data_IF_300878147966
#
_entry.id   IF_300878147966
#
_cell.length_a   1.000
_cell.length_b   1.000
_cell.length_c   1.000
_cell.angle_alpha   90.00
_cell.angle_beta   90.00
_cell.angle_gamma   90.00
#
_symmetry.space_group_name_H-M   'P 1'
#
loop_
_entity.id
_entity.type
_entity.pdbx_description
1 polymer ?
#
# COMPACT_ATOMS: atom_id res chain seq x y z
N UNK A 1 30.54 -6.14 -29.37
CA UNK A 1 30.74 -5.22 -28.35
C UNK A 1 30.68 -5.99 -27.22
N UNK A 2 31.79 -6.63 -26.15
CA UNK A 2 32.15 -7.63 -25.53
C UNK A 2 31.55 -6.90 -24.44
N UNK A 3 31.37 -7.75 -23.47
CA UNK A 3 30.44 -7.68 -22.35
C UNK A 3 30.89 -8.81 -20.99
N UNK A 4 31.51 -7.70 -20.19
CA UNK A 4 32.34 -8.73 -19.35
C UNK A 4 32.13 -8.70 -17.83
N UNK A 5 30.26 -7.98 -17.76
CA UNK A 5 29.84 -8.35 -16.52
C UNK A 5 28.43 -8.33 -16.93
N UNK A 6 27.59 -8.94 -16.41
CA UNK A 6 26.35 -9.47 -17.19
C UNK A 6 24.93 -9.21 -15.65
N UNK A 7 24.04 -8.18 -15.77
CA UNK A 7 23.61 -7.81 -14.55
C UNK A 7 21.62 -8.00 -14.61
N UNK A 8 21.47 -9.01 -13.87
CA UNK A 8 20.29 -9.73 -13.92
C UNK A 8 19.47 -9.12 -12.93
N UNK A 9 18.17 -8.96 -13.06
CA UNK A 9 17.23 -8.09 -12.63
C UNK A 9 15.53 -8.66 -13.08
N UNK A 10 14.72 -8.64 -11.96
CA UNK A 10 13.44 -8.82 -12.45
C UNK A 10 12.46 -8.01 -11.18
N UNK A 11 11.75 -7.31 -12.08
CA UNK A 11 10.78 -6.31 -11.31
C UNK A 11 11.56 -4.89 -10.95
N UNK A 12 10.90 -3.75 -10.31
CA UNK A 12 11.11 -2.27 -10.65
C UNK A 12 12.19 -2.14 -9.72
N UNK A 13 12.52 -2.64 -8.39
CA UNK A 13 13.64 -2.51 -7.72
C UNK A 13 14.87 -2.99 -8.22
N UNK A 14 14.86 -4.30 -8.42
CA UNK A 14 15.92 -4.84 -9.25
C UNK A 14 16.24 -4.42 -10.39
N UNK A 15 15.65 -4.03 -11.22
CA UNK A 15 16.19 -2.94 -12.20
C UNK A 15 17.19 -1.57 -12.13
N UNK A 16 16.59 -0.91 -11.08
CA UNK A 16 17.48 -0.06 -10.40
C UNK A 16 18.57 -0.07 -9.60
N UNK A 17 18.34 -0.59 -9.23
CA UNK A 17 19.53 -1.83 -8.57
C UNK A 17 20.85 -2.12 -10.01
N UNK A 18 20.24 -2.77 -10.78
CA UNK A 18 20.74 -3.10 -11.99
C UNK A 18 21.40 -2.01 -12.55
N UNK A 19 20.88 -0.99 -12.74
CA UNK A 19 20.93 0.10 -13.53
C UNK A 19 22.54 0.76 -12.22
N UNK A 20 21.97 1.23 -10.99
CA UNK A 20 22.99 1.50 -10.12
C UNK A 20 24.34 1.34 -10.54
N UNK A 21 24.23 -0.66 -10.34
CA UNK A 21 25.81 -0.89 -10.67
C UNK A 21 26.46 -0.74 -12.24
N UNK A 22 25.36 -0.40 -13.39
CA UNK A 22 25.73 -1.02 -14.47
C UNK A 22 26.12 0.80 -14.87
N UNK A 23 25.59 1.71 -14.20
CA UNK A 23 26.45 3.01 -14.41
C UNK A 23 28.17 3.30 -13.72
N UNK A 24 27.59 2.25 -12.58
CA UNK A 24 28.90 2.84 -11.37
C UNK A 24 30.15 1.95 -11.12
N UNK A 25 29.94 0.29 -11.75
CA UNK A 25 30.79 -0.56 -11.62
C UNK A 25 32.08 0.02 -12.77
N UNK A 26 31.90 0.31 -13.99
CA UNK A 26 32.97 0.87 -15.11
C UNK A 26 33.92 1.39 -14.28
N UNK A 27 33.60 2.53 -13.17
CA UNK A 27 34.45 3.67 -12.62
C UNK A 27 35.35 2.69 -11.64
N UNK A 28 34.85 1.78 -10.68
CA UNK A 28 35.60 0.84 -10.09
C UNK A 28 35.95 -0.47 -10.41
N UNK A 29 36.00 -0.94 -11.86
CA UNK A 29 36.33 -2.17 -12.00
C UNK A 29 37.14 -2.15 -14.18
N UNK A 30 36.68 -0.70 -14.12
CA UNK A 30 37.36 -1.00 -15.93
C UNK A 30 36.67 -1.82 -17.17
N UNK A 31 35.83 -2.35 -16.18
CA UNK A 31 34.84 -3.40 -17.00
C UNK A 31 33.32 -2.85 -17.63
N UNK A 32 33.28 -3.57 -18.94
CA UNK A 32 31.88 -2.95 -19.47
C UNK A 32 30.98 -4.08 -18.94
N UNK A 33 29.69 -3.12 -18.23
CA UNK A 33 28.55 -3.85 -18.16
C UNK A 33 27.71 -4.09 -19.01
N UNK A 34 26.97 -4.97 -18.88
CA UNK A 34 25.47 -5.09 -19.88
C UNK A 34 24.54 -5.25 -18.35
N UNK A 35 23.31 -4.51 -18.28
CA UNK A 35 22.58 -5.26 -17.79
C UNK A 35 20.98 -5.54 -18.99
N UNK A 36 20.41 -6.96 -18.91
CA UNK A 36 19.90 -7.46 -19.58
C UNK A 36 18.35 -6.14 -20.56
N UNK A 37 18.30 -5.95 -21.28
CA UNK A 37 17.05 -4.85 -21.95
C UNK A 37 15.65 -5.36 -21.16
N UNK A 38 14.90 -4.46 -20.98
CA UNK A 38 13.08 -5.05 -21.02
C UNK A 38 12.76 -5.29 -22.14
N UNK A 39 12.40 -6.93 -22.42
CA UNK A 39 12.05 -7.72 -22.97
C UNK A 39 10.19 -6.88 -23.58
N UNK A 40 10.00 -6.16 -24.74
CA UNK A 40 9.21 -6.02 -25.75
C UNK A 40 8.23 -7.45 -26.04
N UNK A 41 7.20 -6.98 -25.59
CA UNK A 41 6.01 -8.72 -26.09
C UNK A 41 6.30 -8.83 -27.56
N UNK A 42 6.35 -10.08 -27.62
CA UNK A 42 6.13 -10.64 -29.49
C UNK A 42 7.82 -10.83 -29.61
N UNK A 43 8.87 -10.00 -29.35
CA UNK A 43 10.57 -10.29 -29.77
C UNK A 43 10.79 -11.93 -29.25
N UNK A 44 11.67 -12.62 -29.82
CA UNK A 44 12.93 -13.43 -29.70
C UNK A 44 13.83 -13.17 -29.16
N UNK A 45 13.43 -12.90 -27.90
CA UNK A 45 14.52 -11.96 -27.16
C UNK A 45 15.95 -13.11 -26.54
N UNK A 46 15.18 -14.13 -26.48
CA UNK A 46 16.73 -15.28 -26.35
C UNK A 46 17.72 -15.49 -27.03
N UNK A 47 18.10 -15.53 -28.21
CA UNK A 47 19.48 -15.20 -28.79
C UNK A 47 20.33 -14.20 -28.23
N UNK A 48 19.73 -13.01 -28.45
CA UNK A 48 20.69 -12.22 -28.13
C UNK A 48 21.19 -11.86 -26.50
N UNK A 49 20.26 -12.05 -25.44
CA UNK A 49 20.58 -12.49 -24.16
C UNK A 49 20.93 -13.59 -24.20
N UNK A 50 21.30 -14.45 -24.68
CA UNK A 50 22.06 -16.02 -24.83
C UNK A 50 23.37 -15.59 -24.88
N UNK A 51 23.52 -15.10 -26.32
CA UNK A 51 25.20 -14.76 -26.90
C UNK A 51 25.91 -13.84 -25.73
N UNK A 52 25.20 -12.71 -25.29
CA UNK A 52 25.43 -11.49 -24.37
C UNK A 52 26.06 -12.81 -22.63
N UNK A 53 25.13 -13.30 -22.34
CA UNK A 53 25.48 -14.51 -21.34
C UNK A 53 26.62 -15.34 -21.49
N UNK A 54 26.64 -15.89 -22.77
CA UNK A 54 27.36 -16.87 -23.44
C UNK A 54 29.16 -16.15 -23.36
N UNK A 55 29.10 -14.59 -23.32
CA UNK A 55 30.61 -13.75 -23.66
C UNK A 55 30.72 -13.67 -22.17
N UNK A 56 29.71 -13.30 -20.99
CA UNK A 56 30.17 -12.51 -19.84
C UNK A 56 31.16 -13.08 -19.05
N UNK A 57 32.21 -12.55 -17.79
CA UNK A 57 33.05 -12.91 -17.26
C UNK A 57 32.54 -13.40 -15.94
N UNK A 58 31.48 -12.49 -15.63
CA UNK A 58 30.64 -12.39 -14.21
C UNK A 58 29.25 -12.11 -14.10
N UNK A 59 28.48 -12.73 -13.54
CA UNK A 59 27.40 -12.51 -13.43
C UNK A 59 26.69 -11.28 -11.94
N UNK A 60 25.82 -10.97 -12.32
CA UNK A 60 25.36 -10.11 -10.36
C UNK A 60 24.33 -10.14 -11.10
N UNK A 61 22.90 -11.11 -9.64
CA UNK A 61 22.24 -10.98 -9.69
C UNK A 61 21.60 -10.10 -8.61
N UNK A 62 20.21 -8.88 -9.00
CA UNK A 62 19.90 -8.27 -8.31
C UNK A 62 18.77 -8.75 -7.46
N UNK A 63 18.79 -9.28 -6.25
CA UNK A 63 17.49 -10.22 -5.63
C UNK A 63 17.03 -9.11 -4.53
N UNK A 64 16.01 -9.18 -4.57
CA UNK A 64 14.84 -8.43 -4.06
C UNK A 64 13.89 -9.41 -3.31
N UNK A 65 13.01 -8.90 -2.28
CA UNK A 65 12.02 -9.79 -1.86
C UNK A 65 11.14 -10.14 -2.86
N UNK A 66 10.46 -9.36 -3.58
CA UNK A 66 9.66 -9.36 -4.35
C UNK A 66 10.05 -10.72 -5.68
N UNK A 67 11.03 -10.48 -6.00
CA UNK A 67 11.92 -11.37 -6.91
C UNK A 67 12.36 -12.20 -6.53
N UNK A 68 12.61 -12.55 -5.71
CA UNK A 68 13.68 -14.21 -4.56
C UNK A 68 13.48 -15.43 -5.33
N UNK A 69 11.80 -15.81 -5.68
CA UNK A 69 11.26 -16.60 -6.35
C UNK A 69 11.01 -16.55 -7.86
N UNK A 70 11.76 -15.89 -8.77
CA UNK A 70 11.48 -15.64 -9.58
C UNK A 70 11.91 -16.60 -10.79
N UNK A 71 11.46 -17.10 -11.50
CA UNK A 71 11.60 -17.81 -12.54
C UNK A 71 12.81 -17.51 -13.22
N UNK A 72 12.82 -16.25 -13.42
CA UNK A 72 13.20 -15.64 -14.69
C UNK A 72 14.72 -15.26 -14.25
N UNK A 73 14.82 -15.20 -12.83
CA UNK A 73 16.33 -15.19 -12.50
C UNK A 73 16.76 -16.08 -12.06
N UNK A 74 16.06 -17.44 -11.41
CA UNK A 74 16.64 -18.81 -11.73
C UNK A 74 17.07 -19.24 -13.33
N UNK A 75 16.34 -19.13 -14.08
CA UNK A 75 17.24 -19.43 -15.55
C UNK A 75 18.00 -18.63 -15.73
N UNK A 76 18.23 -17.22 -15.81
CA UNK A 76 19.05 -16.61 -15.74
C UNK A 76 20.39 -17.18 -14.91
N UNK A 77 20.37 -17.87 -14.01
CA UNK A 77 21.44 -18.08 -12.91
C UNK A 77 22.23 -19.42 -13.48
N UNK A 78 20.96 -20.58 -13.91
CA UNK A 78 20.85 -21.57 -14.52
C UNK A 78 21.94 -21.37 -16.31
N UNK A 79 21.54 -20.53 -17.08
CA UNK A 79 22.14 -20.19 -17.84
C UNK A 79 23.78 -19.73 -18.19
N UNK A 80 23.65 -18.90 -16.76
CA UNK A 80 24.96 -18.25 -16.54
C UNK A 80 25.79 -19.65 -15.97
N UNK A 81 25.75 -20.28 -15.40
CA UNK A 81 26.19 -21.27 -14.60
C UNK A 81 26.61 -22.29 -15.65
N UNK A 82 25.77 -22.45 -16.80
CA UNK A 82 25.92 -23.39 -18.12
C UNK A 82 26.17 -22.61 -19.27
N UNK A 83 26.48 -21.48 -19.60
CA UNK A 83 27.49 -21.16 -20.43
C UNK A 83 28.76 -20.33 -20.15
N UNK A 84 28.94 -20.98 -18.73
CA UNK A 84 29.98 -20.61 -18.19
C UNK A 84 31.13 -22.57 -18.23
N UNK A 85 30.33 -23.40 -18.48
CA UNK A 85 30.31 -24.83 -18.40
C UNK A 85 30.34 -25.26 -19.85
N UNK A 86 30.17 -24.84 -20.86
CA UNK A 86 29.49 -25.51 -22.01
C UNK A 86 30.12 -24.17 -23.31
N UNK A 87 30.83 -23.67 -23.61
CA UNK A 87 30.99 -23.68 -25.21
C UNK A 87 31.90 -24.13 -25.91
N UNK A 88 31.42 -24.55 -26.87
CA UNK A 88 32.27 -25.23 -28.38
C UNK A 88 33.09 -24.28 -28.88
N UNK A 89 34.86 -25.15 -28.52
CA UNK A 89 35.51 -24.07 -29.52
C UNK A 89 36.34 -23.30 -28.60
N UNK A 90 36.02 -23.01 -27.44
CA UNK A 90 37.01 -22.29 -26.42
C UNK A 90 37.13 -23.03 -25.38
N UNK A 91 38.88 -22.76 -24.65
CA UNK A 91 39.50 -23.39 -23.82
C UNK A 91 38.41 -23.25 -22.71
N UNK A 92 38.05 -24.65 -21.89
CA UNK A 92 37.40 -24.28 -20.58
C UNK A 92 38.21 -22.98 -19.61
N UNK A 93 37.64 -22.16 -19.29
CA UNK A 93 38.21 -21.00 -18.46
C UNK A 93 37.36 -21.43 -17.48
N UNK A 94 37.65 -21.62 -16.81
CA UNK A 94 37.27 -22.67 -15.36
C UNK A 94 36.27 -21.76 -14.47
N UNK A 95 35.97 -20.48 -14.62
CA UNK A 95 35.34 -19.80 -13.47
C UNK A 95 34.52 -18.77 -13.96
N UNK A 96 33.67 -18.92 -14.44
CA UNK A 96 32.71 -17.76 -14.51
C UNK A 96 31.50 -17.41 -13.22
N UNK A 97 32.05 -16.49 -12.49
CA UNK A 97 31.45 -16.24 -11.55
C UNK A 97 30.12 -15.35 -11.15
N UNK A 98 29.27 -16.15 -10.56
CA UNK A 98 27.86 -15.39 -10.12
C UNK A 98 27.90 -15.32 -8.29
N UNK A 99 27.19 -13.46 -8.80
CA UNK A 99 27.20 -13.12 -7.35
C UNK A 99 25.42 -12.67 -7.15
N UNK A 100 24.58 -13.79 -6.38
CA UNK A 100 23.56 -13.84 -5.75
C UNK A 100 23.71 -11.63 -5.15
N UNK A 101 23.38 -10.73 -5.22
CA UNK A 101 23.33 -9.85 -4.77
C UNK A 101 21.67 -9.26 -3.72
N UNK A 102 22.18 -9.35 -2.51
CA UNK A 102 21.03 -9.27 -1.73
C UNK A 102 20.61 -7.78 -1.29
N UNK A 103 19.47 -7.53 -1.90
CA UNK A 103 19.17 -6.08 -1.42
C UNK A 103 17.72 -6.25 -0.68
N UNK A 104 18.15 -5.75 1.26
CA UNK A 104 17.38 -6.17 2.03
C UNK A 104 16.70 -7.78 2.19
N UNK A 105 17.22 -8.91 1.24
CA UNK A 105 16.94 -10.15 1.44
C UNK A 105 17.86 -10.79 2.52
N UNK A 106 17.46 -11.59 3.46
CA UNK A 106 18.48 -12.58 4.21
C UNK A 106 19.18 -13.68 3.73
N UNK A 107 19.76 -13.97 3.52
CA UNK A 107 20.53 -15.16 3.09
C UNK A 107 19.76 -16.56 3.17
N UNK A 108 19.09 -16.55 3.64
CA UNK A 108 18.02 -18.22 3.99
C UNK A 108 16.95 -17.69 3.65
N UNK A 109 16.55 -16.83 2.97
CA UNK A 109 15.73 -16.87 1.81
C UNK A 109 15.93 -17.40 0.52
N UNK A 110 17.26 -17.49 -0.02
CA UNK A 110 17.86 -18.28 -1.14
C UNK A 110 18.03 -19.15 -0.94
N UNK A 111 18.20 -20.15 0.66
CA UNK A 111 18.78 -21.40 0.53
C UNK A 111 17.85 -22.54 -0.05
N UNK A 112 16.58 -22.39 -0.19
CA UNK A 112 15.86 -23.50 -0.83
C UNK A 112 15.37 -23.71 -2.14
N UNK A 113 16.52 -22.63 -2.86
CA UNK A 113 16.65 -22.35 -4.36
C UNK A 113 17.67 -22.91 -4.83
N UNK A 114 17.85 -22.72 -6.56
CA UNK A 114 18.70 -22.77 -7.39
C UNK A 114 19.94 -22.15 -6.90
N UNK A 115 19.48 -20.76 -6.02
CA UNK A 115 20.71 -19.53 -5.75
C UNK A 115 21.65 -20.20 -4.67
N UNK A 116 20.92 -20.87 -4.18
CA UNK A 116 21.72 -21.92 -2.57
C UNK A 116 23.24 -22.25 -3.35
N UNK A 117 23.45 -22.86 -4.36
CA UNK A 117 24.56 -23.11 -4.77
C UNK A 117 25.71 -21.91 -4.96
N UNK A 118 25.53 -21.24 -5.16
CA UNK A 118 26.43 -19.68 -5.17
C UNK A 118 26.32 -18.56 -3.65
N UNK A 119 27.74 -18.04 -3.76
CA UNK A 119 28.07 -17.51 -2.19
C UNK A 119 27.33 -15.91 -2.74
N UNK A 120 26.10 -16.09 -1.45
CA UNK A 120 25.62 -14.57 -1.90
C UNK A 120 26.31 -13.09 -1.14
N UNK A 121 26.02 -12.28 -1.50
CA UNK A 121 26.60 -10.73 -1.18
C UNK A 121 25.63 -9.99 -0.95
N UNK A 122 25.54 -9.46 0.44
CA UNK A 122 24.72 -8.69 1.28
C UNK A 122 24.73 -7.20 0.47
N UNK A 123 23.94 -6.58 0.22
CA UNK A 123 23.94 -5.31 -0.21
C UNK A 123 24.64 -4.39 1.27
N UNK A 124 25.40 -3.87 1.77
CA UNK A 124 26.12 -3.57 2.41
C UNK A 124 27.11 -3.26 2.54
N UNK A 125 27.94 -2.30 2.91
CA UNK A 125 29.00 -1.44 2.55
C UNK A 125 30.75 -2.54 2.75
N UNK A 126 30.54 -3.11 3.47
CA UNK A 126 31.02 -4.48 3.09
C UNK A 126 31.36 -5.70 2.75
N UNK A 127 29.85 -6.16 2.32
CA UNK A 127 28.95 -6.97 0.97
C UNK A 127 29.72 -6.67 -0.36
N UNK A 128 29.41 -5.40 -0.24
CA UNK A 128 30.07 -4.70 -1.64
C UNK A 128 31.18 -4.16 -1.97
N UNK A 129 31.84 -4.08 -0.76
CA UNK A 129 33.59 -3.91 -1.08
C UNK A 129 33.94 -5.36 -1.49
N UNK A 130 33.52 -6.60 -0.98
CA UNK A 130 34.13 -7.80 -0.89
C UNK A 130 33.93 -8.19 -2.52
N UNK A 131 32.56 -7.94 -3.11
CA UNK A 131 32.18 -7.73 -4.42
C UNK A 131 32.91 -7.18 -5.37
N UNK A 132 33.25 -5.95 -5.10
CA UNK A 132 34.11 -4.90 -6.21
C UNK A 132 35.79 -5.20 -6.38
N UNK A 133 36.29 -5.94 -5.35
CA UNK A 133 37.49 -6.34 -4.75
C UNK A 133 38.11 -7.62 -6.03
N UNK A 134 36.44 -8.38 -5.59
CA UNK A 134 36.61 -9.64 -6.17
C UNK A 134 36.46 -9.22 -7.95
N UNK A 135 35.53 -8.29 -8.37
CA UNK A 135 35.37 -8.10 -9.81
C UNK A 135 36.99 -7.83 -9.92
N UNK A 136 37.27 -6.79 -9.58
CA UNK A 136 38.72 -6.26 -9.74
C UNK A 136 40.07 -6.73 -10.38
N UNK A 137 40.01 -7.83 -9.44
CA UNK A 137 41.00 -8.78 -9.43
C UNK A 137 41.08 -10.27 -10.87
N UNK A 138 39.62 -10.04 -10.83
CA UNK A 138 39.26 -10.76 -12.01
C UNK A 138 39.45 -10.33 -13.18
N UNK A 139 39.16 -9.00 -13.61
CA UNK A 139 39.84 -7.92 -14.68
C UNK A 139 40.69 -7.16 -15.09
N UNK A 140 41.58 -7.57 -13.77
CA UNK A 140 43.01 -6.65 -13.74
C UNK A 140 43.19 -5.42 -13.33
N UNK A 141 42.07 -4.71 -12.76
CA UNK A 141 41.90 -3.41 -12.33
C UNK A 141 42.94 -2.65 -11.67
N UNK A 142 44.33 -1.99 -12.20
CA UNK A 142 45.38 -1.07 -11.68
C UNK A 142 44.83 0.07 -10.30
N UNK A 143 43.65 0.59 -11.32
CA UNK A 143 43.54 2.20 -10.63
C UNK A 143 43.14 2.15 -9.67
N UNK A 144 43.18 3.14 -9.17
CA UNK A 144 43.44 3.58 -7.73
C UNK A 144 41.14 4.34 -7.86
N UNK A 145 40.57 3.56 -6.95
CA UNK A 145 39.15 4.15 -6.88
C UNK A 145 39.17 4.49 -5.07
N UNK A 146 38.32 5.20 -5.19
CA UNK A 146 37.57 5.88 -3.54
C UNK A 146 36.50 5.02 -3.33
N UNK A 147 36.71 3.92 -2.40
CA UNK A 147 34.83 2.94 -2.18
C UNK A 147 34.14 4.10 -1.20
N UNK A 148 34.65 4.38 -0.78
CA UNK A 148 33.82 5.64 0.34
C UNK A 148 32.90 6.54 -0.61
N UNK A 149 33.28 7.36 -1.22
CA UNK A 149 33.09 7.91 -2.38
C UNK A 149 31.97 7.43 -3.08
N UNK A 150 32.03 6.04 -3.73
CA UNK A 150 31.40 5.26 -5.12
C UNK A 150 30.26 4.70 -4.05
N UNK A 151 30.38 3.98 -2.41
CA UNK A 151 29.26 3.78 -2.09
C UNK A 151 28.44 4.36 -1.61
N UNK A 152 28.97 5.54 -1.38
CA UNK A 152 27.85 6.97 -1.00
C UNK A 152 26.60 7.43 -2.23
N UNK A 153 27.81 7.33 -3.03
CA UNK A 153 26.31 7.45 -4.23
C UNK A 153 25.87 6.27 -4.83
N UNK A 154 26.52 5.31 -4.43
CA UNK A 154 25.15 4.12 -4.76
C UNK A 154 24.50 3.46 -3.77
N UNK A 155 24.70 3.64 -2.36
CA UNK A 155 23.82 3.55 -1.45
C UNK A 155 22.49 4.89 -1.56
N UNK A 156 22.94 6.21 -1.61
CA UNK A 156 22.03 6.89 -2.10
C UNK A 156 20.62 6.50 -3.13
N UNK A 157 21.27 5.92 -4.12
CA UNK A 157 20.41 4.85 -4.92
C UNK A 157 19.79 4.00 -5.12
N UNK A 158 20.25 3.18 -3.48
CA UNK A 158 19.81 1.93 -3.13
C UNK A 158 18.47 2.48 -2.54
N UNK A 159 18.44 3.67 -1.90
CA UNK A 159 17.71 4.41 -0.69
C UNK A 159 16.47 5.00 -1.54
N UNK A 160 16.83 5.55 -2.45
CA UNK A 160 15.86 6.33 -3.63
C UNK A 160 14.37 5.23 -4.21
N UNK A 161 14.59 4.24 -3.58
CA UNK A 161 13.73 2.77 -4.16
C UNK A 161 12.04 3.50 -3.97
N UNK A 162 10.93 3.81 -4.53
CA UNK A 162 9.21 4.09 -4.17
C UNK A 162 9.36 2.65 -3.45
N UNK A 163 8.65 2.64 -2.51
CA UNK A 163 7.39 1.30 -2.09
C UNK A 163 7.08 0.75 -3.33
N UNK A 164 7.06 -0.50 -3.44
CA UNK A 164 6.12 -1.48 -4.40
C UNK A 164 4.90 -1.58 -4.17
N UNK A 165 3.85 -1.57 -4.97
CA UNK A 165 2.46 -1.56 -4.67
C UNK A 165 2.05 -3.16 -4.53
N UNK A 166 1.43 -3.32 -3.65
CA UNK A 166 1.28 -4.81 -3.43
C UNK A 166 1.10 -5.76 -4.90
N UNK A 167 0.32 -5.22 -5.69
CA UNK A 167 0.13 -5.65 -6.82
C UNK A 167 0.93 -6.23 -7.61
N UNK A 168 2.04 -5.48 -7.66
CA UNK A 168 3.45 -6.04 -7.85
C UNK A 168 4.19 -7.36 -7.61
N UNK A 169 3.44 -7.19 -6.23
CA UNK A 169 4.34 -8.27 -5.60
C UNK A 169 3.59 -10.06 -5.96
N UNK A 170 2.31 -10.11 -6.25
CA UNK A 170 1.22 -11.30 -6.38
C UNK A 170 0.05 -10.37 -6.30
N UNK A 171 -1.07 -11.47 -7.58
CA UNK A 171 -2.27 -10.97 -7.72
C UNK A 171 -3.03 -11.56 -6.19
N UNK A 172 -3.10 -10.38 -5.46
CA UNK A 172 -4.25 -10.56 -4.67
C UNK A 172 -5.78 -11.00 -4.87
N UNK A 173 -5.93 -10.40 -5.54
CA UNK A 173 -7.65 -10.36 -5.93
C UNK A 173 -8.02 -11.83 -6.17
N UNK A 174 -7.09 -12.49 -7.22
CA UNK A 174 -6.77 -14.06 -7.61
C UNK A 174 -7.59 -14.71 -6.34
N UNK A 175 -6.12 -14.59 -4.93
CA UNK A 175 -6.56 -15.23 -3.62
C UNK A 175 -7.71 -15.69 -3.13
N UNK A 176 -8.31 -14.26 -3.33
CA UNK A 176 -10.26 -13.92 -2.92
C UNK A 176 -10.85 -14.74 -4.14
N UNK A 177 -10.59 -15.07 -5.34
CA UNK A 177 -11.64 -15.87 -6.43
C UNK A 177 -11.86 -16.88 -5.87
N UNK A 178 -12.88 -16.86 -4.87
CA UNK A 178 -13.48 -18.16 -4.23
C UNK A 178 -15.00 -17.76 -3.54
N UNK A 179 -15.99 -18.85 -3.92
CA UNK A 179 -17.07 -18.39 -3.20
C UNK A 179 -17.04 -18.36 -1.77
N UNK A 180 -16.02 -18.57 -0.67
CA UNK A 180 -15.97 -18.63 0.24
C UNK A 180 -15.95 -16.98 0.77
N UNK A 181 -15.96 -16.28 -0.40
CA UNK A 181 -16.00 -14.70 -0.33
C UNK A 181 -16.91 -13.86 -0.91
N UNK A 182 -17.08 -14.38 -2.27
CA UNK A 182 -17.81 -13.77 -3.44
C UNK A 182 -19.26 -14.49 -3.15
N UNK A 183 -19.68 -15.18 -2.31
CA UNK A 183 -20.83 -15.00 -2.34
C UNK A 183 -21.68 -14.78 -1.18
N UNK A 184 -22.80 -14.45 -0.73
CA UNK A 184 -23.37 -14.01 0.38
C UNK A 184 -23.58 -15.00 1.09
N UNK A 185 -23.26 -14.98 2.25
CA UNK A 185 -23.84 -16.06 3.16
C UNK A 185 -24.95 -16.63 3.41
N UNK A 186 -26.12 -16.06 2.93
CA UNK A 186 -27.35 -16.18 2.78
C UNK A 186 -27.63 -17.07 1.05
N UNK A 187 -27.06 -16.94 0.78
CA UNK A 187 -26.86 -17.12 -1.13
C UNK A 187 -26.91 -18.98 -0.92
N UNK A 188 -25.91 -19.29 -0.37
CA UNK A 188 -24.97 -20.67 -0.05
C UNK A 188 -26.38 -21.66 0.49
N UNK A 189 -26.53 -22.03 -1.27
CA UNK A 189 -27.81 -23.09 -1.74
C UNK A 189 -28.08 -23.91 -1.08
N UNK A 190 -25.98 -24.57 -0.82
CA UNK A 190 -25.95 -26.03 -1.06
C UNK A 190 -25.02 -26.02 0.43
N UNK A 191 -25.03 -24.81 1.23
CA UNK A 191 -25.13 -24.65 2.64
C UNK A 191 -23.17 -25.17 2.66
N UNK A 192 -22.65 -25.25 2.07
CA UNK A 192 -21.30 -25.77 1.88
C UNK A 192 -20.19 -25.30 2.88
N UNK A 193 -20.68 -24.91 4.55
CA UNK A 193 -19.83 -24.30 5.24
C UNK A 193 -18.52 -24.74 5.61
N UNK A 194 -18.73 -25.73 5.51
CA UNK A 194 -16.76 -26.71 5.96
C UNK A 194 -15.94 -26.13 4.37
N UNK A 195 -16.57 -26.23 3.35
CA UNK A 195 -15.80 -25.89 1.99
C UNK A 195 -15.89 -24.26 2.30
N UNK A 196 -16.21 -23.06 2.68
CA UNK A 196 -15.90 -22.26 3.32
C UNK A 196 -15.19 -21.82 4.19
N UNK A 197 -15.48 -22.55 5.13
CA UNK A 197 -14.22 -22.49 6.23
C UNK A 197 -12.65 -23.12 5.99
N UNK A 198 -12.67 -24.00 5.52
CA UNK A 198 -11.94 -24.68 4.49
C UNK A 198 -10.91 -23.55 3.78
N UNK A 199 -11.57 -23.14 2.35
CA UNK A 199 -11.13 -21.94 1.39
C UNK A 199 -11.06 -21.00 2.21
N UNK A 200 -11.23 -20.50 3.69
CA UNK A 200 -11.01 -19.13 4.39
C UNK A 200 -9.36 -19.20 4.98
N UNK A 201 -8.97 -20.71 5.79
CA UNK A 201 -8.00 -21.13 6.40
C UNK A 201 -6.95 -21.27 5.20
N UNK A 202 -7.22 -21.86 4.09
CA UNK A 202 -6.05 -21.56 3.27
C UNK A 202 -5.58 -20.32 2.61
N UNK A 203 -6.94 -19.54 2.53
CA UNK A 203 -6.78 -18.29 1.88
C UNK A 203 -5.93 -17.59 2.87
N UNK A 204 -6.10 -17.71 3.86
CA UNK A 204 -4.96 -16.99 5.45
C UNK A 204 -3.41 -17.60 5.25
N UNK A 205 -3.06 -18.87 5.07
CA UNK A 205 -2.29 -19.63 4.58
C UNK A 205 -1.54 -19.04 3.36
N UNK A 206 -2.17 -18.81 2.41
CA UNK A 206 -1.28 -18.42 1.86
C UNK A 206 -1.27 -16.95 1.15
N UNK A 207 -1.87 -16.16 2.43
CA UNK A 207 -1.70 -14.32 2.40
C UNK A 207 -0.45 -14.52 3.60
N UNK A 208 -0.05 -15.65 4.53
CA UNK A 208 0.96 -15.65 5.43
C UNK A 208 2.01 -15.39 4.73
N UNK A 209 2.42 -16.32 3.81
CA UNK A 209 3.75 -16.18 2.93
C UNK A 209 4.02 -15.14 2.39
N UNK A 210 3.31 -14.35 2.55
CA UNK A 210 3.82 -12.78 1.76
C UNK A 210 3.97 -11.46 2.80
N UNK A 211 3.75 -12.40 4.02
CA UNK A 211 3.83 -11.32 4.99
C UNK A 211 5.50 -10.29 5.12
N UNK A 212 6.47 -11.26 4.81
CA UNK A 212 8.09 -10.56 5.74
C UNK A 212 8.25 -9.63 4.19
N UNK A 213 7.77 -10.32 2.70
CA UNK A 213 7.64 -10.02 1.45
C UNK A 213 7.01 -8.33 1.62
N UNK A 214 6.02 -8.09 1.82
CA UNK A 214 4.79 -7.19 1.87
C UNK A 214 5.71 -5.91 3.20
N UNK A 215 6.31 -6.57 4.69
CA UNK A 215 7.16 -5.42 5.27
C UNK A 215 8.05 -5.18 4.38
N UNK A 216 8.98 -5.68 3.85
CA UNK A 216 10.25 -5.16 3.26
C UNK A 216 10.35 -4.16 2.30
N UNK A 217 8.78 -4.94 1.34
CA UNK A 217 8.97 -4.05 -0.40
C UNK A 217 7.62 -3.22 0.09
N UNK A 218 7.03 -3.20 1.05
CA UNK A 218 5.79 -2.25 0.30
C UNK A 218 5.89 -0.83 1.16
N UNK A 219 4.44 0.48 1.31
CA UNK A 219 4.88 0.93 2.54
C UNK A 219 4.29 0.83 3.78
N UNK A 220 4.39 1.49 4.84
CA UNK A 220 4.30 1.23 6.16
C UNK A 220 2.88 0.76 6.39
N UNK A 221 1.98 1.76 5.59
CA UNK A 221 0.36 1.74 5.49
C UNK A 221 -0.56 0.78 4.52
N UNK A 222 0.46 0.08 3.53
CA UNK A 222 0.22 -1.06 2.82
C UNK A 222 0.33 -2.05 3.87
N UNK A 223 1.46 -2.36 4.87
CA UNK A 223 1.85 -3.43 5.44
C UNK A 223 0.31 -3.22 6.64
N UNK A 224 0.37 -2.19 7.16
CA UNK A 224 -0.82 -1.98 8.16
C UNK A 224 -2.20 -2.87 7.91
N UNK A 225 -2.86 -2.51 6.51
CA UNK A 225 -3.55 -3.06 5.81
C UNK A 225 -3.98 -3.99 5.61
N UNK A 226 -2.30 -4.13 5.13
CA UNK A 226 -2.57 -6.40 5.14
C UNK A 226 -2.66 -6.98 6.42
N UNK A 227 -1.94 -6.51 7.34
CA UNK A 227 -1.90 -6.86 8.62
C UNK A 227 -4.16 -7.15 9.36
N UNK A 228 -4.45 -6.35 8.97
CA UNK A 228 -5.97 -6.13 8.77
C UNK A 228 -6.46 -7.01 8.49
N UNK A 229 -6.65 -7.20 6.89
CA UNK A 229 -6.50 -8.45 6.28
C UNK A 229 -6.65 -9.57 6.51
N UNK A 230 -5.29 -9.88 7.11
CA UNK A 230 -5.26 -11.17 7.90
C UNK A 230 -5.76 -11.75 8.85
N UNK A 231 -6.25 -10.47 10.14
CA UNK A 231 -6.91 -10.34 10.92
C UNK A 231 -8.32 -10.56 10.83
N UNK A 232 -8.77 -9.83 9.55
CA UNK A 232 -10.22 -9.95 9.09
C UNK A 232 -10.64 -11.37 8.77
N UNK A 233 -9.74 -11.65 7.67
CA UNK A 233 -9.77 -13.61 7.31
C UNK A 233 -9.71 -14.46 8.38
N UNK A 234 -8.73 -14.51 9.29
CA UNK A 234 -9.12 -15.40 10.44
C UNK A 234 -10.17 -14.91 11.64
N UNK A 235 -10.95 -14.30 11.79
CA UNK A 235 -11.79 -13.63 12.20
C UNK A 235 -12.93 -13.91 11.88
N UNK A 236 -13.26 -13.86 10.36
CA UNK A 236 -14.44 -14.38 9.27
C UNK A 236 -14.36 -16.18 9.37
N UNK A 237 -13.10 -16.80 9.45
CA UNK A 237 -12.71 -18.47 10.09
C UNK A 237 -13.80 -18.51 11.02
N UNK A 238 -13.01 -18.27 12.45
CA UNK A 238 -13.57 -17.99 13.69
C UNK A 238 -15.19 -17.79 13.46
N UNK A 239 -15.52 -17.25 12.74
CA UNK A 239 -17.21 -16.84 13.51
C UNK A 239 -18.02 -18.01 12.32
N UNK A 240 -17.62 -18.51 10.85
CA UNK A 240 -18.13 -19.23 10.34
C UNK A 240 -17.71 -20.86 11.61
N UNK A 241 -16.57 -20.55 11.88
CA UNK A 241 -16.56 -22.13 12.80
C UNK A 241 -17.51 -22.12 13.99
N UNK A 242 -17.72 -20.84 14.57
CA UNK A 242 -18.36 -20.68 15.97
C UNK A 242 -19.73 -21.18 15.55
N UNK A 243 -20.32 -20.53 14.16
CA UNK A 243 -21.54 -20.09 14.05
C UNK A 243 -22.44 -21.39 12.66
N UNK A 244 -21.77 -21.46 11.84
CA UNK A 244 -22.02 -22.46 10.88
C UNK A 244 -21.93 -24.06 10.21
N UNK A 245 -20.66 -24.02 10.82
CA UNK A 245 -19.84 -25.26 11.06
C UNK A 245 -20.65 -26.77 12.16
N UNK A 246 -21.15 -25.75 13.52
CA UNK A 246 -21.90 -26.83 14.06
C UNK A 246 -22.81 -27.62 13.08
N UNK A 247 -23.02 -29.48 13.17
CA UNK A 247 -23.80 -29.76 12.53
C UNK A 247 -24.86 -29.89 12.31
N UNK A 248 -25.66 -28.81 11.75
CA UNK A 248 -27.27 -27.88 11.87
C UNK A 248 -27.72 -27.47 10.55
N UNK A 249 -28.12 -28.44 9.59
CA UNK A 249 -28.54 -28.34 8.70
C UNK A 249 -29.88 -26.78 8.42
N UNK A 250 -29.15 -25.44 7.78
CA UNK A 250 -30.80 -24.63 8.00
C UNK A 250 -31.63 -24.64 7.29
N UNK A 251 -33.00 -24.07 7.54
CA UNK A 251 -34.34 -24.11 6.57
C UNK A 251 -33.88 -22.92 5.57
N UNK A 252 -34.68 -23.21 4.68
CA UNK A 252 -34.74 -22.09 3.44
C UNK A 252 -36.41 -21.62 3.45
N UNK A 253 -35.98 -19.83 2.93
CA UNK A 253 -37.24 -19.11 2.82
C UNK A 253 -37.89 -19.67 1.73
N UNK A 254 -38.98 -19.58 2.05
CA UNK A 254 -40.38 -20.19 0.56
C UNK A 254 -40.12 -19.47 -0.75
N UNK A 255 -40.17 -18.37 -0.11
CA UNK A 255 -40.29 -17.21 -0.82
C UNK A 255 -38.92 -16.55 -2.43
N UNK A 256 -37.81 -16.38 -1.03
CA UNK A 256 -36.81 -15.89 -1.85
C UNK A 256 -35.35 -17.19 -2.08
N UNK A 257 -35.65 -18.05 -1.60
CA UNK A 257 -35.02 -19.45 -1.26
C UNK A 257 -33.54 -19.04 -0.70
N UNK A 258 -33.83 -18.12 0.29
CA UNK A 258 -32.42 -18.13 1.24
C UNK A 258 -32.35 -18.91 2.68
N UNK A 259 -31.14 -18.56 2.69
CA UNK A 259 -30.81 -19.86 4.09
C UNK A 259 -31.09 -18.92 4.84
N UNK A 260 -32.28 -19.26 5.94
CA UNK A 260 -32.45 -18.92 7.09
C UNK A 260 -31.46 -19.15 8.62
N UNK A 261 -30.62 -18.51 8.73
CA UNK A 261 -29.35 -18.95 9.85
C UNK A 261 -29.87 -18.68 11.21
N UNK A 262 -29.87 -19.09 11.98
CA UNK A 262 -30.28 -19.57 13.51
C UNK A 262 -29.01 -19.92 14.46
N UNK A 263 -28.66 -19.02 15.43
CA UNK A 263 -29.58 -17.75 16.07
C UNK A 263 -29.42 -16.46 14.93
N UNK A 264 -30.77 -16.13 15.52
CA UNK A 264 -30.42 -14.57 14.98
C UNK A 264 -29.44 -13.68 15.08
N UNK A 265 -28.76 -13.00 14.10
CA UNK A 265 -26.78 -12.85 14.42
C UNK A 265 -25.86 -12.96 13.97
N UNK A 266 -26.20 -15.14 13.69
CA UNK A 266 -24.77 -15.62 13.25
C UNK A 266 -24.76 -15.71 11.91
N UNK A 267 -25.78 -15.71 11.31
CA UNK A 267 -25.69 -15.01 9.31
C UNK A 267 -25.09 -13.44 9.71
N UNK A 268 -25.62 -12.42 10.42
CA UNK A 268 -25.04 -11.40 9.68
C UNK A 268 -23.56 -11.01 10.65
N UNK A 269 -23.35 -11.67 11.61
CA UNK A 269 -21.90 -11.87 12.12
C UNK A 269 -21.17 -12.07 10.73
N UNK A 270 -21.24 -13.46 10.15
CA UNK A 270 -20.50 -14.06 8.97
C UNK A 270 -20.04 -13.06 7.73
N UNK A 271 -21.93 -12.40 7.40
CA UNK A 271 -21.88 -11.64 6.68
C UNK A 271 -20.83 -10.29 6.44
N UNK A 272 -20.80 -9.72 8.11
CA UNK A 272 -20.42 -8.57 8.25
C UNK A 272 -18.89 -8.60 8.09
N UNK A 273 -18.14 -9.94 8.54
CA UNK A 273 -16.47 -10.50 8.54
C UNK A 273 -16.67 -10.78 7.10
N UNK A 274 -17.19 -11.61 5.72
CA UNK A 274 -17.05 -11.40 4.75
C UNK A 274 -17.11 -10.41 3.65
N UNK A 275 -18.15 -9.21 4.52
CA UNK A 275 -17.69 -7.74 3.59
C UNK A 275 -16.59 -7.10 3.99
N UNK A 276 -16.63 -7.18 5.62
CA UNK A 276 -14.75 -6.54 6.00
C UNK A 276 -13.82 -6.91 5.27
N UNK A 277 -13.54 -8.37 4.87
CA UNK A 277 -12.67 -9.08 4.03
C UNK A 277 -12.66 -7.99 2.52
N UNK A 278 -14.22 -8.23 1.41
CA UNK A 278 -13.89 -8.06 0.57
C UNK A 278 -13.50 -6.26 0.05
N UNK A 279 -14.09 -5.26 1.50
CA UNK A 279 -13.50 -4.30 1.65
C UNK A 279 -12.01 -3.78 1.77
N UNK A 280 -10.83 -4.70 2.69
CA UNK A 280 -10.07 -4.37 2.87
C UNK A 280 -9.36 -5.06 1.92
N UNK A 281 -9.57 -5.82 0.55
CA UNK A 281 -9.32 -6.27 -0.35
C UNK A 281 -9.09 -5.17 -1.86
N UNK A 282 -10.36 -4.83 -1.36
CA UNK A 282 -10.48 -3.81 -2.56
C UNK A 282 -9.44 -2.09 -2.27
N UNK A 283 -8.97 -1.98 -0.67
CA UNK A 283 -8.21 -1.21 0.05
C UNK A 283 -6.71 -1.36 -0.46
N UNK A 284 -6.31 -2.60 -0.70
CA UNK A 284 -5.50 -3.09 -0.90
C UNK A 284 -5.15 -3.10 -2.06
N UNK A 285 -5.99 -3.13 -3.18
CA UNK A 285 -5.73 -3.61 -5.05
C UNK A 285 -5.83 -1.99 -5.30
N UNK A 286 -6.72 -1.39 -5.10
CA UNK A 286 -7.15 -0.21 -5.46
C UNK A 286 -6.59 1.22 -5.12
N UNK A 287 -5.29 1.99 -5.69
CA UNK A 287 -5.00 3.07 -5.36
C UNK A 287 -5.51 3.94 -4.94
N UNK A 288 -6.90 4.26 -5.26
CA UNK A 288 -7.68 5.61 -5.11
C UNK A 288 -8.52 5.10 -3.63
N UNK A 289 -8.94 4.34 -2.91
CA UNK A 289 -9.09 3.67 -1.84
C UNK A 289 -8.20 2.92 -0.62
N UNK A 290 -6.69 3.21 -1.09
CA UNK A 290 -5.52 3.14 -0.21
C UNK A 290 -5.54 4.29 0.78
N UNK A 291 -5.16 4.46 1.71
CA UNK A 291 -4.74 5.48 2.48
C UNK A 291 -3.87 6.31 2.50
N UNK A 292 -4.04 8.22 2.09
CA UNK A 292 -3.00 9.00 1.88
C UNK A 292 -1.98 9.04 2.98
N UNK A 293 -2.24 9.23 4.06
CA UNK A 293 -1.51 9.26 5.36
C UNK A 293 -0.58 7.68 5.95
N UNK A 294 0.43 7.42 6.33
CA UNK A 294 1.05 6.61 6.78
C UNK A 294 -0.07 6.00 7.85
N UNK A 295 -0.53 6.84 9.21
CA UNK A 295 -1.34 6.90 10.31
C UNK A 295 -2.50 6.75 9.95
N UNK A 296 -2.98 6.69 8.88
CA UNK A 296 -4.64 6.81 8.56
C UNK A 296 -5.47 5.20 9.44
N UNK A 297 -4.62 3.85 8.80
CA UNK A 297 -4.67 2.39 9.05
C UNK A 297 -4.33 2.62 10.45
N UNK A 298 -3.36 2.73 11.34
CA UNK A 298 -2.96 3.01 12.37
C UNK A 298 -4.72 4.06 13.10
N UNK A 299 -4.94 4.56 12.99
CA UNK A 299 -5.76 5.69 13.38
C UNK A 299 -7.09 5.15 13.22
N UNK A 300 -7.50 4.05 11.72
CA UNK A 300 -8.83 3.71 12.54
C UNK A 300 -8.96 2.32 13.54
N UNK A 301 -7.83 1.78 13.88
CA UNK A 301 -7.37 0.88 14.70
C UNK A 301 -7.65 1.30 16.24
N UNK A 302 -7.44 2.86 16.48
CA UNK A 302 -7.58 3.43 17.86
C UNK A 302 -8.86 3.80 18.37
N UNK A 303 -8.92 2.95 19.85
CA UNK A 303 -10.03 2.36 19.98
C UNK A 303 -10.85 3.83 21.22
N UNK A 304 -9.89 4.24 21.39
CA UNK A 304 -10.31 5.43 22.44
C UNK A 304 -10.69 7.25 21.65
N UNK A 305 -11.37 7.83 22.72
CA UNK A 305 -11.41 9.06 21.70
C UNK A 305 -10.38 9.36 22.16
N UNK A 306 -9.63 9.21 23.77
CA UNK A 306 -8.01 10.12 23.72
C UNK A 306 -7.15 9.60 22.90
N UNK A 307 -6.93 8.72 22.19
CA UNK A 307 -5.58 8.12 21.18
C UNK A 307 -5.89 8.76 20.35
N UNK A 308 -7.24 8.89 19.69
CA UNK A 308 -7.07 9.36 18.44
C UNK A 308 -6.66 10.89 18.80
N UNK A 309 -7.52 11.80 19.43
CA UNK A 309 -7.45 12.61 19.81
C UNK A 309 -5.59 13.59 20.03
N UNK A 310 -5.00 12.25 20.78
CA UNK A 310 -3.16 12.69 20.81
C UNK A 310 -2.85 12.48 19.26
N UNK A 311 -3.19 11.19 18.38
CA UNK A 311 -2.77 11.31 17.02
C UNK A 311 -3.33 12.65 16.10
N UNK A 312 -4.27 13.12 15.92
CA UNK A 312 -4.71 14.50 15.59
C UNK A 312 -3.52 15.39 16.09
N UNK A 313 -3.58 15.97 17.72
CA UNK A 313 -2.69 17.11 17.97
C UNK A 313 -1.45 16.78 17.80
N UNK A 314 -0.45 15.77 17.57
CA UNK A 314 0.78 15.25 17.20
C UNK A 314 0.84 15.30 15.53
N UNK A 315 0.06 15.27 15.28
CA UNK A 315 -0.08 15.84 13.51
C UNK A 315 -0.32 17.03 12.99
N UNK A 316 -1.45 17.75 13.82
CA UNK A 316 -2.07 19.32 13.87
C UNK A 316 -0.45 19.78 14.15
N UNK A 317 0.40 19.82 15.07
CA UNK A 317 1.70 20.00 15.33
C UNK A 317 2.64 20.12 13.97
N UNK A 318 2.56 19.38 13.34
CA UNK A 318 3.75 18.86 12.20
C UNK A 318 2.90 18.48 10.83
N UNK A 319 1.72 19.54 10.31
CA UNK A 319 1.11 19.71 9.31
C UNK A 319 1.79 19.06 7.99
N UNK A 320 1.22 18.32 7.43
CA UNK A 320 2.13 17.97 5.93
C UNK A 320 1.55 19.17 4.77
N UNK A 321 2.82 19.50 4.41
CA UNK A 321 2.74 20.62 3.18
C UNK A 321 2.20 20.09 1.95
N UNK A 322 1.61 20.30 1.00
CA UNK A 322 1.31 19.53 -0.10
C UNK A 322 0.90 20.93 -1.24
N UNK A 323 2.08 20.76 -1.90
CA UNK A 323 2.78 21.60 -3.16
C UNK A 323 1.57 21.49 -4.47
N UNK A 324 0.98 20.37 -4.30
CA UNK A 324 0.01 19.91 -5.32
C UNK A 324 -1.61 20.13 -4.88
N UNK A 325 -2.70 20.82 -5.32
CA UNK A 325 -3.61 20.99 -5.40
C UNK A 325 -4.77 19.55 -5.44
N UNK A 326 -4.28 18.79 -6.45
CA UNK A 326 -4.99 17.74 -6.27
C UNK A 326 -4.63 16.58 -5.70
N UNK A 327 -3.38 16.16 -4.99
CA UNK A 327 -3.53 15.76 -4.14
C UNK A 327 -3.48 16.12 -2.67
N UNK A 328 -4.11 17.09 -2.43
CA UNK A 328 -4.75 17.66 -1.31
C UNK A 328 -6.66 17.40 -1.39
N UNK A 329 -6.98 17.63 -2.81
CA UNK A 329 -8.48 17.56 -2.85
C UNK A 329 -8.83 15.57 -2.73
N UNK A 330 -7.69 14.41 -3.28
CA UNK A 330 -7.58 13.75 -3.06
C UNK A 330 -7.73 12.90 -1.50
N UNK A 331 -6.95 13.76 -0.82
CA UNK A 331 -6.85 13.98 0.70
C UNK A 331 -8.37 13.88 1.21
N UNK A 332 -9.15 15.27 1.03
CA UNK A 332 -10.56 15.47 1.11
C UNK A 332 -11.66 14.60 0.92
N UNK A 333 -11.32 14.31 -0.28
CA UNK A 333 -12.32 12.71 -0.49
C UNK A 333 -11.43 11.27 0.09
N UNK A 334 -11.14 11.27 0.53
CA UNK A 334 -10.10 9.96 0.64
C UNK A 334 -11.24 9.25 1.81
N UNK A 335 -11.61 7.81 1.39
CA UNK A 335 -12.41 6.68 2.49
C UNK A 335 -11.45 6.86 3.87
N UNK A 336 -10.70 7.31 4.15
CA UNK A 336 -9.61 7.23 5.26
C UNK A 336 -10.44 8.64 6.59
N UNK A 337 -10.65 8.33 7.49
CA UNK A 337 -11.26 9.32 8.49
C UNK A 337 -10.27 10.42 8.46
N UNK A 338 -8.98 9.66 9.00
CA UNK A 338 -7.83 10.48 9.10
C UNK A 338 -7.68 11.41 8.39
N UNK A 339 -7.46 10.88 7.23
CA UNK A 339 -6.57 11.63 6.04
C UNK A 339 -7.82 12.70 5.89
N UNK A 340 -9.31 12.45 5.93
CA UNK A 340 -10.11 13.87 5.71
C UNK A 340 -10.20 14.94 6.57
N UNK A 341 -9.71 14.57 8.51
CA UNK A 341 -9.51 15.52 9.20
C UNK A 341 -8.29 16.07 8.90
N UNK A 342 -6.89 15.40 9.15
CA UNK A 342 -5.96 16.07 8.25
C UNK A 342 -5.89 17.06 6.90
N UNK A 343 -6.97 17.38 6.21
CA UNK A 343 -7.12 17.96 4.94
C UNK A 343 -8.04 18.92 5.75
N UNK A 344 -8.84 19.00 6.75
CA UNK A 344 -9.54 19.72 7.42
C UNK A 344 -8.57 20.80 8.03
N UNK A 345 -7.99 20.18 8.73
CA UNK A 345 -6.87 21.10 9.46
C UNK A 345 -5.60 22.03 8.53
N UNK A 346 -5.46 21.18 7.53
CA UNK A 346 -4.42 22.05 6.37
C UNK A 346 -5.27 23.41 6.18
N UNK A 347 -6.85 23.11 5.71
CA UNK A 347 -7.61 24.25 5.15
C UNK A 347 -7.87 25.28 6.38
N UNK A 348 -8.55 24.76 7.42
CA UNK A 348 -8.81 25.52 8.44
C UNK A 348 -7.03 26.59 8.94
N UNK A 349 -6.43 25.62 8.86
CA UNK A 349 -4.91 26.80 9.19
C UNK A 349 -4.27 27.45 8.12
N UNK A 350 -5.18 27.09 6.54
CA UNK A 350 -4.31 28.09 5.85
C UNK A 350 -5.83 29.13 5.47
N UNK A 351 -6.97 28.96 5.81
CA UNK A 351 -7.89 30.58 6.28
C UNK A 351 -7.25 31.35 7.02
N UNK A 352 -6.98 30.73 8.67
CA UNK A 352 -6.28 31.23 9.72
C UNK A 352 -4.96 32.65 9.50
N UNK A 353 -4.12 31.82 8.38
CA UNK A 353 -2.98 32.45 8.00
C UNK A 353 -3.36 33.27 7.12
N UNK A 354 -4.01 33.38 6.55
CA UNK A 354 -4.76 34.20 5.36
C UNK A 354 -3.77 33.72 3.73
N UNK A 355 -3.87 32.04 3.94
CA UNK A 355 -3.31 31.31 2.59
C UNK A 355 -4.46 31.22 1.83
N UNK A 356 -4.26 30.70 0.37
CA UNK A 356 -5.25 30.69 -0.52
C UNK A 356 -5.53 28.84 0.32
N UNK A 357 -7.07 28.63 0.46
CA UNK A 357 -7.73 27.72 1.35
C UNK A 357 -9.00 27.64 0.43
N UNK A 358 -10.08 26.83 1.06
CA UNK A 358 -11.41 26.57 0.57
C UNK A 358 -12.23 27.56 0.51
N UNK A 359 -13.35 28.00 -0.75
CA UNK A 359 -14.18 28.92 -0.55
C UNK A 359 -15.54 28.12 0.50
N UNK A 360 -16.68 28.73 0.35
CA UNK A 360 -17.61 28.77 1.41
C UNK A 360 -18.51 27.72 0.84
N UNK A 361 -18.47 27.57 -0.86
CA UNK A 361 -18.92 26.26 -1.62
C UNK A 361 -18.12 24.67 -1.25
N UNK A 362 -17.11 24.96 -1.34
CA UNK A 362 -16.17 23.95 -1.08
C UNK A 362 -16.43 23.25 -0.09
N UNK A 363 -15.69 24.04 1.23
CA UNK A 363 -16.10 23.89 2.59
C UNK A 363 -17.35 23.45 3.16
N UNK A 364 -18.94 24.02 2.56
CA UNK A 364 -20.34 23.61 2.48
C UNK A 364 -20.10 22.16 2.05
N UNK A 365 -19.97 21.93 1.01
CA UNK A 365 -19.59 20.46 0.22
C UNK A 365 -18.87 19.26 0.88
N UNK A 366 -17.75 19.63 1.47
CA UNK A 366 -16.89 19.27 2.29
C UNK A 366 -18.24 18.51 3.91
N UNK A 367 -18.69 19.39 4.48
CA UNK A 367 -19.29 18.85 5.50
C UNK A 367 -20.81 17.90 4.97
N UNK A 368 -20.91 17.97 3.81
CA UNK A 368 -22.32 17.49 3.31
C UNK A 368 -21.49 15.97 3.18
N UNK A 369 -20.53 16.04 2.22
CA UNK A 369 -19.60 14.68 2.17
C UNK A 369 -19.37 13.90 3.46
N UNK A 370 -19.37 14.63 4.34
CA UNK A 370 -18.85 13.80 6.14
C UNK A 370 -20.05 13.56 6.37
N UNK A 371 -21.20 14.45 6.56
CA UNK A 371 -22.23 13.95 6.60
C UNK A 371 -23.03 12.58 6.09
N UNK A 372 -22.79 12.64 4.88
CA UNK A 372 -23.01 11.40 4.03
C UNK A 372 -22.26 10.22 4.35
N UNK A 373 -21.13 10.20 4.60
CA UNK A 373 -20.19 9.34 4.97
C UNK A 373 -20.47 8.71 6.31
N UNK A 374 -21.36 9.73 7.48
CA UNK A 374 -21.32 9.13 8.72
C UNK A 374 -23.39 8.51 8.29
N UNK A 375 -24.16 9.08 7.93
CA UNK A 375 -25.06 8.38 7.84
C UNK A 375 -25.39 6.95 7.37
N UNK A 376 -24.46 6.57 6.63
CA UNK A 376 -23.86 5.16 5.83
C UNK A 376 -22.91 4.39 6.71
N UNK A 377 -23.01 5.17 7.84
CA UNK A 377 -22.38 3.82 8.98
C UNK A 377 -23.50 3.78 9.72
N UNK A 378 -23.88 2.65 10.83
CA UNK A 378 -24.62 2.64 12.18
C UNK A 378 -24.39 3.82 12.75
N UNK A 379 -25.06 4.38 14.01
CA UNK A 379 -25.25 5.32 14.73
C UNK A 379 -24.12 5.06 15.99
N UNK A 380 -23.71 5.73 16.49
CA UNK A 380 -22.34 4.81 17.57
C UNK A 380 -21.01 5.24 17.23
N UNK A 381 -20.85 5.55 16.06
CA UNK A 381 -18.95 5.52 14.96
C UNK A 381 -18.91 7.39 15.21
N UNK A 382 -17.91 7.16 15.46
CA UNK A 382 -16.37 8.00 15.59
C UNK A 382 -16.96 9.37 14.90
N UNK A 383 -17.86 10.62 15.10
CA UNK A 383 -17.87 12.10 14.62
C UNK A 383 -17.12 12.69 14.60
N UNK A 384 -15.83 12.44 14.94
CA UNK A 384 -14.48 13.10 14.56
C UNK A 384 -14.17 13.73 13.30
N UNK A 385 -14.57 12.92 12.05
CA UNK A 385 -14.20 13.39 10.53
C UNK A 385 -15.52 15.00 10.74
N UNK A 386 -16.66 14.71 11.09
CA UNK A 386 -17.41 15.70 11.06
C UNK A 386 -17.44 17.05 11.64
N UNK A 387 -16.70 16.81 13.03
CA UNK A 387 -16.14 17.50 14.10
C UNK A 387 -14.85 18.73 13.28
N UNK A 388 -14.14 17.91 12.63
CA UNK A 388 -12.92 18.69 12.12
C UNK A 388 -13.27 19.12 10.77
N UNK A 389 -14.27 18.76 9.97
CA UNK A 389 -14.73 18.85 8.57
C UNK A 389 -15.57 19.83 8.75
N UNK A 390 -15.81 20.49 9.45
CA UNK A 390 -16.47 22.11 10.33
C UNK A 390 -15.68 23.06 10.19
N UNK A 391 -14.67 22.95 10.74
CA UNK A 391 -13.24 23.70 11.04
C UNK A 391 -12.88 24.65 10.12
N UNK A 392 -12.79 24.45 9.04
CA UNK A 392 -12.78 25.56 7.52
C UNK A 392 -14.01 26.54 7.37
N UNK A 393 -15.12 25.96 7.28
CA UNK A 393 -16.32 26.03 7.41
C UNK A 393 -16.43 27.78 8.47
N UNK A 394 -16.01 26.90 9.54
CA UNK A 394 -16.42 28.07 11.00
C UNK A 394 -15.21 29.02 10.76
N UNK A 395 -13.75 28.49 10.13
CA UNK A 395 -12.79 29.78 10.23
C UNK A 395 -12.76 30.86 9.14
N UNK A 396 -13.67 30.13 8.37
CA UNK A 396 -14.19 31.04 7.00
C UNK A 396 -15.34 32.40 7.43
N UNK A 397 -16.28 31.47 7.88
CA UNK A 397 -17.28 32.73 8.82
C UNK A 397 -16.69 33.53 9.65
N UNK A 398 -15.47 33.24 10.41
CA UNK A 398 -15.13 33.92 11.51
C UNK A 398 -14.11 35.37 11.16
N UNK A 399 -13.15 34.34 10.67
CA UNK A 399 -11.89 34.73 9.93
C UNK A 399 -11.66 35.12 8.71
N UNK A 400 -12.81 34.66 7.87
CA UNK A 400 -12.79 35.26 6.64
C UNK A 400 -12.79 36.59 5.90
N UNK A 401 -11.95 37.17 4.90
CA UNK A 401 -12.35 38.39 4.55
C UNK A 401 -13.39 38.65 3.45
N UNK A 402 -13.86 39.80 3.67
CA UNK A 402 -15.44 39.92 2.26
C UNK A 402 -16.13 39.41 2.22
N UNK A 403 -17.24 39.88 1.74
CA UNK A 403 -19.02 39.76 1.66
C UNK A 403 -18.89 38.25 1.49
N UNK A 404 -19.69 37.05 2.00
CA UNK A 404 -19.99 35.82 1.25
C UNK A 404 -21.20 36.19 0.70
N UNK A 405 -21.31 35.53 -0.16
CA UNK A 405 -22.85 35.19 -0.95
C UNK A 405 -23.84 34.47 -0.67
N UNK A 406 -25.11 35.48 -0.20
CA UNK A 406 -26.26 34.96 0.26
C UNK A 406 -26.47 33.36 -0.14
N UNK A 407 -26.68 33.15 -1.42
CA UNK A 407 -26.76 31.41 -1.89
C UNK A 407 -25.83 30.54 -0.91
N UNK A 408 -24.66 30.95 -0.59
CA UNK A 408 -23.62 30.10 -0.07
C UNK A 408 -24.30 29.88 1.27
N UNK A 409 -24.20 30.88 1.89
CA UNK A 409 -24.40 31.19 3.72
C UNK A 409 -26.15 30.60 3.71
N UNK A 410 -26.76 30.61 2.88
CA UNK A 410 -28.46 30.11 2.47
C UNK A 410 -28.09 28.28 2.46
N UNK A 411 -27.21 27.84 1.69
CA UNK A 411 -26.47 26.16 1.33
C UNK A 411 -25.74 26.42 2.85
N UNK A 412 -25.15 26.71 3.25
CA UNK A 412 -24.36 26.33 5.18
C UNK A 412 -25.70 25.63 6.05
N UNK A 413 -27.09 26.79 5.80
CA UNK A 413 -27.66 27.00 6.45
C UNK A 413 -28.75 25.31 6.72
N UNK A 414 -28.46 25.27 5.40
CA UNK A 414 -29.16 23.99 4.84
C UNK A 414 -28.74 22.83 5.45
N UNK A 415 -27.27 22.18 5.03
CA UNK A 415 -26.45 21.25 5.90
C UNK A 415 -26.58 21.03 6.78
N UNK A 416 -26.58 22.25 8.11
CA UNK A 416 -26.85 22.50 9.71
C UNK A 416 -27.95 22.28 10.10
N UNK A 417 -29.00 22.37 9.38
CA UNK A 417 -30.51 21.43 9.26
C UNK A 417 -30.36 20.10 8.94
N UNK A 418 -29.84 19.44 8.05
CA UNK A 418 -29.45 18.21 8.01
C UNK A 418 -28.57 17.46 8.99
N UNK A 419 -27.41 17.98 9.44
CA UNK A 419 -27.38 17.18 10.69
C UNK A 419 -27.56 17.55 11.71
N UNK A 420 -28.59 18.36 12.02
CA UNK A 420 -29.09 18.78 13.66
C UNK A 420 -30.61 17.45 12.98
N UNK A 421 -31.05 17.43 12.21
CA UNK A 421 -32.00 16.64 12.29
C UNK A 421 -31.83 14.96 11.93
N UNK A 422 -30.38 14.98 11.78
CA UNK A 422 -29.58 13.19 11.64
C UNK A 422 -29.29 13.30 13.17
N UNK A 423 -29.15 14.27 14.07
CA UNK A 423 -28.99 14.22 15.70
C UNK A 423 -29.58 13.67 16.24
N UNK A 424 -30.93 14.36 15.74
CA UNK A 424 -32.38 13.85 16.54
C UNK A 424 -32.88 12.63 16.23
N UNK A 425 -32.42 12.04 15.00
CA UNK A 425 -32.70 10.85 14.76
C UNK A 425 -31.91 9.47 15.53
N UNK A 426 -30.78 9.99 15.43
CA UNK A 426 -29.74 8.74 16.06
C UNK A 426 -29.64 9.38 17.43
N UNK A 427 -30.14 10.15 18.55
CA UNK A 427 -29.74 10.72 19.24
C UNK A 427 -28.51 10.55 20.07
N UNK A 428 -27.76 11.21 18.83
CA UNK A 428 -26.36 11.34 18.89
C UNK A 428 -26.02 12.70 18.46
N UNK A 429 -24.65 13.24 19.03
CA UNK A 429 -24.41 14.86 18.47
C UNK A 429 -23.70 16.02 19.20
N UNK A 430 -23.91 15.72 20.45
CA UNK A 430 -22.60 15.51 21.48
C UNK A 430 -21.79 17.18 21.10
N UNK A 431 -20.61 16.95 20.78
CA UNK A 431 -19.81 18.38 20.51
C UNK A 431 -19.88 19.22 19.12
N UNK A 432 -20.53 17.75 18.37
CA UNK A 432 -20.72 18.50 17.08
C UNK A 432 -21.91 19.26 16.89
N UNK A 433 -23.18 18.51 17.40
CA UNK A 433 -24.05 19.56 17.98
C UNK A 433 -23.71 20.83 18.23
N UNK A 434 -23.00 21.42 18.78
CA UNK A 434 -22.43 22.06 19.65
C UNK A 434 -21.71 23.41 18.66
N UNK A 435 -20.91 22.54 18.16
CA UNK A 435 -19.81 23.31 17.17
C UNK A 435 -21.31 23.91 15.80
N UNK A 436 -22.46 23.15 15.33
CA UNK A 436 -23.14 23.46 14.37
C UNK A 436 -23.95 24.72 14.49
N UNK A 437 -24.02 24.74 16.23
CA UNK A 437 -25.17 25.71 16.69
C UNK A 437 -24.18 26.99 17.02
N UNK A 438 -22.98 26.91 16.16
CA UNK A 438 -21.99 28.05 17.01
C UNK A 438 -21.81 28.23 15.05
N UNK A 439 -21.62 28.03 14.66
CA UNK A 439 -21.97 28.22 13.18
C UNK A 439 -22.70 28.60 12.57
N UNK A 440 -24.28 28.41 13.04
CA UNK A 440 -25.33 28.87 12.50
C UNK A 440 -25.10 30.40 13.37
N UNK A 441 -24.85 30.51 14.41
CA UNK A 441 -24.42 31.95 15.14
C UNK A 441 -23.54 32.64 13.93
N UNK A 442 -22.71 32.02 13.57
CA UNK A 442 -21.61 33.23 12.80
C UNK A 442 -22.29 33.43 11.60
N UNK A 443 -23.57 32.44 11.32
CA UNK A 443 -23.92 32.48 9.50
C UNK A 443 -25.14 33.87 9.79
N UNK A 444 -25.74 33.77 11.04
CA UNK A 444 -26.62 34.94 11.35
C UNK A 444 -26.27 36.52 11.50
N UNK A 445 -24.95 36.41 12.02
CA UNK A 445 -23.75 37.83 12.44
C UNK A 445 -23.50 38.31 11.01
N UNK A 446 -22.95 37.29 9.73
CA UNK A 446 -22.47 37.70 8.87
C UNK A 446 -23.79 38.13 7.56
N UNK A 447 -25.04 37.99 7.60
CA UNK A 447 -26.18 37.68 7.17
C UNK A 447 -26.59 39.37 7.64
N UNK A 448 -26.24 39.78 8.95
CA UNK A 448 -26.29 41.09 9.48
C UNK A 448 -25.36 41.97 9.44
N UNK A 449 -24.58 41.97 8.82
CA UNK A 449 -23.71 42.80 8.84
C UNK A 449 -23.42 43.09 6.79
N UNK A 450 -24.16 43.20 5.90
CA UNK A 450 -24.17 42.98 4.75
C UNK A 450 -25.52 43.54 4.47
N UNK A 451 -26.44 43.71 5.64
CA UNK A 451 -27.38 44.74 5.56
C UNK A 451 -27.00 46.06 6.49
#
# INVERSE_FOLDING_TARGET
MTTDIFICWSGDRSKAIAKAFSEKLGEATGAETFYSPEIEPGRLWFPQVREKLAAARAGILCITMENVGSPWLHYEAGFLSSGLVAGEGRPRDPEGVIFPYLFKVSPEAIQGGPLAAFQAVEATPEGTRRLIETLRRLFGSAGEYDFTEWWKNFEQRLEDFQPSPIQGIFDIARVFDRKTFNEPVYLCSDQSWRARYDGARETQAALRRYVDVIETACAGATMDLYRLLLAAVDAYAMDLSATLLPDQRFSRDETDGRVLIEPMGAGASCEGRRLRVKELVAQLVDPAQQPRLPASVRFSQLETFAEKKNLIHRTESDLPEYSNQDELDRLGRSDWDFDRIVWALIQERAIKEKREGPDLERATDQVRLELEKVRARPCGVSMMPLHYGMGPLRALLKDGEGPLDDAGLEAVGEVLDQLLEYFDHCKEGGRVASDADEIRRLVDSRKSTDL
#
